data_IF_640912380652
#
_entry.id   IF_640912380652
#
_cell.length_a   1.000
_cell.length_b   1.000
_cell.length_c   1.000
_cell.angle_alpha   90.00
_cell.angle_beta   90.00
_cell.angle_gamma   90.00
#
_symmetry.space_group_name_H-M   'P 1'
#
loop_
_entity.id
_entity.type
_entity.pdbx_description
1 polymer ?
#
# COMPACT_ATOMS: atom_id res chain seq x y z
N UNK A 1 28.70 -65.06 62.53
CA UNK A 1 28.07 -65.87 61.40
C UNK A 1 26.50 -65.21 61.73
N UNK A 2 25.74 -64.90 60.60
CA UNK A 2 24.62 -64.06 60.58
C UNK A 2 24.57 -62.49 60.47
N UNK A 3 24.40 -61.82 58.89
CA UNK A 3 24.78 -60.84 58.43
C UNK A 3 23.20 -59.84 59.13
N UNK A 4 23.26 -58.84 59.23
CA UNK A 4 22.34 -57.81 59.05
C UNK A 4 23.19 -56.16 58.17
N UNK A 5 22.24 -56.39 57.11
CA UNK A 5 22.68 -54.68 56.19
C UNK A 5 21.99 -53.45 56.79
N UNK A 6 23.20 -52.92 57.32
CA UNK A 6 22.38 -51.58 57.22
C UNK A 6 22.94 -50.64 55.91
N UNK A 7 21.85 -49.33 55.41
CA UNK A 7 22.21 -49.20 54.07
C UNK A 7 23.03 -47.27 54.54
N UNK A 8 24.09 -47.29 54.44
CA UNK A 8 23.96 -45.78 54.50
C UNK A 8 24.71 -45.55 53.16
N UNK A 9 24.26 -44.53 52.28
CA UNK A 9 24.68 -43.54 51.08
C UNK A 9 25.93 -43.13 51.15
N UNK A 10 27.01 -42.90 50.20
CA UNK A 10 27.88 -42.50 50.07
C UNK A 10 27.64 -41.57 48.19
N UNK A 11 27.46 -40.33 48.97
CA UNK A 11 27.79 -39.66 47.48
C UNK A 11 29.00 -39.89 46.21
N UNK A 12 28.75 -39.99 45.20
CA UNK A 12 29.87 -39.81 44.41
C UNK A 12 29.33 -38.73 43.38
N UNK A 13 30.19 -37.64 43.38
CA UNK A 13 30.33 -36.33 42.71
C UNK A 13 31.05 -36.70 41.47
N UNK A 14 30.15 -36.96 40.39
CA UNK A 14 30.77 -36.97 39.18
C UNK A 14 30.84 -35.90 38.13
N UNK A 15 31.68 -35.14 38.09
CA UNK A 15 31.96 -34.15 37.01
C UNK A 15 31.41 -34.50 35.50
N UNK A 16 30.67 -33.84 34.91
CA UNK A 16 30.33 -33.68 33.70
C UNK A 16 31.12 -32.90 32.70
N UNK A 17 31.85 -33.32 31.90
CA UNK A 17 32.21 -32.36 31.37
C UNK A 17 31.77 -31.62 30.05
N UNK A 18 30.53 -30.91 29.78
CA UNK A 18 30.25 -30.53 28.77
C UNK A 18 30.33 -30.16 27.26
N UNK A 19 30.72 -30.92 26.63
CA UNK A 19 31.13 -30.77 25.21
C UNK A 19 30.10 -30.42 24.21
N UNK A 20 30.56 -28.78 24.33
CA UNK A 20 30.34 -28.06 23.30
C UNK A 20 29.89 -28.02 21.88
N UNK A 21 28.87 -28.80 21.48
CA UNK A 21 28.11 -29.33 19.77
C UNK A 21 27.60 -28.37 19.60
N UNK A 22 28.47 -27.16 18.30
CA UNK A 22 27.96 -26.85 17.69
C UNK A 22 26.82 -27.39 16.51
N UNK A 23 25.68 -26.63 17.05
CA UNK A 23 24.94 -27.91 16.36
C UNK A 23 24.50 -26.34 14.98
N UNK A 24 24.46 -26.88 13.29
CA UNK A 24 24.79 -25.94 12.44
C UNK A 24 23.25 -25.54 12.46
N UNK A 25 23.21 -24.27 12.40
CA UNK A 25 21.80 -23.31 11.81
C UNK A 25 21.25 -24.08 11.04
N UNK A 26 19.65 -24.03 11.58
CA UNK A 26 18.90 -24.77 10.47
C UNK A 26 18.88 -24.14 9.06
N UNK A 27 19.05 -24.62 8.28
CA UNK A 27 18.84 -24.58 6.76
C UNK A 27 17.23 -23.67 6.37
N UNK A 28 17.52 -22.32 5.42
CA UNK A 28 16.64 -21.37 5.81
C UNK A 28 15.96 -22.67 4.57
N UNK A 29 14.10 -22.27 5.26
CA UNK A 29 13.30 -23.38 3.90
C UNK A 29 13.63 -23.54 2.48
N UNK A 30 13.60 -24.39 1.78
CA UNK A 30 13.52 -24.01 0.46
C UNK A 30 12.81 -22.90 -0.07
N UNK A 31 12.97 -22.51 -0.89
CA UNK A 31 12.57 -21.27 -1.73
C UNK A 31 11.10 -21.70 -2.20
N UNK A 32 9.77 -20.75 -1.36
CA UNK A 32 8.68 -20.82 -1.94
C UNK A 32 8.71 -20.92 -3.27
N UNK A 33 8.48 -22.14 -4.22
CA UNK A 33 8.17 -22.20 -5.88
C UNK A 33 6.48 -21.74 -5.76
N UNK A 34 6.63 -19.85 -6.57
CA UNK A 34 5.18 -19.53 -6.89
C UNK A 34 5.86 -18.50 -8.14
N UNK A 35 5.85 -18.79 -9.16
CA UNK A 35 6.24 -18.21 -9.94
C UNK A 35 5.37 -17.84 -10.95
N UNK A 36 5.03 -17.07 -11.93
CA UNK A 36 3.91 -16.25 -12.60
C UNK A 36 2.56 -17.27 -13.08
N UNK A 37 3.09 -18.52 -13.68
CA UNK A 37 1.73 -19.32 -13.67
C UNK A 37 0.88 -19.50 -11.97
N UNK A 38 1.61 -20.11 -10.84
CA UNK A 38 1.28 -19.74 -9.58
C UNK A 38 -0.03 -18.34 -9.78
N UNK A 39 0.79 -17.26 -9.55
CA UNK A 39 0.20 -15.72 -9.70
C UNK A 39 -1.08 -15.61 -10.75
N UNK A 40 -1.08 -16.29 -11.83
CA UNK A 40 -2.06 -16.30 -12.80
C UNK A 40 -3.06 -17.23 -12.38
N UNK A 41 -3.02 -17.95 -11.37
CA UNK A 41 -4.16 -18.85 -11.28
C UNK A 41 -4.52 -18.16 -9.31
N UNK A 42 -3.47 -17.40 -9.05
CA UNK A 42 -4.30 -16.81 -8.18
C UNK A 42 -4.94 -16.00 -8.48
N UNK A 43 -4.97 -15.35 -9.57
CA UNK A 43 -5.42 -13.99 -9.76
C UNK A 43 -4.85 -12.43 -9.70
N UNK A 44 -4.08 -12.50 -8.68
CA UNK A 44 -3.38 -11.33 -7.82
C UNK A 44 -1.96 -11.09 -8.02
N UNK A 45 -1.51 -9.67 -7.89
CA UNK A 45 0.12 -10.32 -7.92
C UNK A 45 0.12 -9.06 -6.29
N UNK A 46 1.14 -9.81 -5.41
CA UNK A 46 1.24 -8.51 -4.06
C UNK A 46 2.62 -7.93 -4.17
N UNK A 47 2.15 -6.57 -4.05
CA UNK A 47 3.45 -5.49 -4.35
C UNK A 47 3.69 -5.33 -3.03
N UNK A 48 5.08 -5.30 -3.00
CA UNK A 48 6.08 -4.41 -1.70
C UNK A 48 6.08 -3.24 -1.85
N UNK A 49 5.55 -2.10 -1.71
CA UNK A 49 5.83 -0.74 -2.24
C UNK A 49 6.20 0.32 -0.62
N UNK A 50 7.07 1.45 -0.98
CA UNK A 50 6.99 2.09 0.29
C UNK A 50 6.52 3.26 -0.08
N UNK A 51 6.09 3.92 1.25
CA UNK A 51 5.13 5.39 1.08
C UNK A 51 6.07 6.46 0.75
N UNK A 52 6.22 6.68 -0.78
CA UNK A 52 6.94 7.20 -1.42
C UNK A 52 5.60 7.95 -2.57
N UNK A 53 6.53 9.11 -3.14
CA UNK A 53 6.31 9.46 -4.91
C UNK A 53 6.37 8.77 -5.86
N UNK A 54 7.43 8.03 -5.51
CA UNK A 54 8.48 7.55 -6.93
C UNK A 54 7.45 6.06 -6.50
N UNK A 55 6.90 5.62 -5.27
CA UNK A 55 6.53 4.25 -5.61
C UNK A 55 5.03 4.35 -5.43
N UNK A 56 4.36 4.58 -4.20
CA UNK A 56 3.12 4.70 -3.74
C UNK A 56 2.74 5.78 -2.47
N UNK A 57 1.39 6.04 -3.12
CA UNK A 57 0.89 6.91 -2.17
C UNK A 57 -0.85 7.50 -2.18
N UNK A 58 -1.29 7.96 -1.47
CA UNK A 58 -2.63 8.13 -1.65
C UNK A 58 -2.80 9.96 -1.26
N UNK A 59 -3.63 10.50 -2.81
CA UNK A 59 -4.31 11.98 -2.85
C UNK A 59 -5.58 11.58 -3.18
N UNK A 60 -6.10 12.93 -2.23
CA UNK A 60 -7.54 13.30 -2.51
C UNK A 60 -8.86 11.79 -2.39
N UNK A 61 -8.39 10.50 -1.62
CA UNK A 61 -9.11 9.35 -2.08
C UNK A 61 -8.57 8.48 -2.78
N UNK A 62 -7.05 9.04 -4.21
CA UNK A 62 -6.82 8.04 -4.82
C UNK A 62 -5.68 7.68 -4.67
N UNK A 63 -5.35 6.12 -5.06
CA UNK A 63 -4.17 5.50 -5.25
C UNK A 63 -3.03 6.04 -5.87
N UNK A 64 -1.79 6.61 -6.15
CA UNK A 64 -0.85 6.76 -6.64
C UNK A 64 0.49 6.85 -6.61
N UNK A 65 1.27 6.85 -7.17
CA UNK A 65 2.85 6.61 -7.53
C UNK A 65 2.98 6.24 -9.00
N UNK A 66 4.40 6.75 -8.89
CA UNK A 66 4.59 6.00 -10.07
C UNK A 66 5.34 4.80 -10.53
N UNK A 67 5.89 3.94 -9.82
CA UNK A 67 5.67 2.37 -9.61
C UNK A 67 4.45 1.68 -9.47
N UNK A 68 3.70 2.47 -8.90
CA UNK A 68 2.11 1.72 -8.66
C UNK A 68 1.69 2.08 -9.74
N UNK A 69 1.39 3.00 -11.16
CA UNK A 69 0.87 3.15 -11.67
C UNK A 69 1.32 2.50 -12.81
N UNK A 70 2.62 2.31 -12.79
CA UNK A 70 2.81 0.96 -13.72
C UNK A 70 2.66 -0.65 -13.47
N UNK A 71 2.73 -0.64 -12.11
CA UNK A 71 2.27 -1.95 -12.18
C UNK A 71 0.99 -2.31 -12.41
N UNK A 72 -0.33 -1.42 -11.91
CA UNK A 72 -1.16 -1.26 -12.03
C UNK A 72 -1.32 -1.70 -13.34
N UNK A 73 -0.94 -1.31 -14.37
CA UNK A 73 -1.15 -1.14 -15.91
C UNK A 73 -0.56 -2.82 -16.15
N UNK A 74 0.60 -3.17 -15.76
CA UNK A 74 0.80 -4.59 -16.01
C UNK A 74 -0.30 -5.57 -15.69
N UNK A 75 -1.28 -5.34 -14.51
CA UNK A 75 -1.82 -6.21 -13.54
C UNK A 75 -3.34 -5.77 -14.41
N UNK A 76 -3.57 -4.64 -14.77
CA UNK A 76 -4.83 -4.78 -15.72
C UNK A 76 -4.49 -5.46 -17.31
N UNK A 77 -3.48 -5.54 -17.84
CA UNK A 77 -2.96 -6.08 -18.92
C UNK A 77 -2.68 -7.53 -18.77
N UNK A 78 -3.06 -8.07 -17.77
CA UNK A 78 -2.26 -9.89 -17.85
C UNK A 78 -3.57 -10.21 -16.75
N UNK A 79 -4.91 -9.39 -16.65
CA UNK A 79 -6.41 -10.31 -15.59
C UNK A 79 -5.80 -10.03 -14.13
N UNK A 80 -5.16 -9.25 -13.80
CA UNK A 80 -4.78 -9.63 -12.45
C UNK A 80 -4.83 -8.80 -11.61
N UNK A 81 -5.46 -8.54 -10.15
CA UNK A 81 -5.60 -7.98 -8.87
C UNK A 81 -4.04 -7.38 -8.54
N UNK A 82 -4.39 -6.47 -8.48
CA UNK A 82 -2.97 -6.11 -7.79
C UNK A 82 -3.41 -5.75 -5.85
N UNK A 83 -2.32 -6.68 -5.46
CA UNK A 83 -2.60 -6.25 -3.86
C UNK A 83 -1.34 -5.57 -3.28
N UNK A 84 -1.78 -4.34 -2.56
CA UNK A 84 -0.66 -3.43 -1.71
C UNK A 84 -0.37 -3.86 -0.64
N UNK A 85 1.61 -4.00 -0.20
CA UNK A 85 1.34 -4.17 1.20
C UNK A 85 2.79 -3.07 1.25
N UNK A 86 2.48 -2.00 2.05
CA UNK A 86 3.39 -0.85 2.50
C UNK A 86 4.92 -1.66 2.91
N UNK A 87 6.47 -1.30 2.50
CA UNK A 87 7.21 -1.54 3.56
C UNK A 87 7.56 -0.39 4.52
N UNK A 88 7.80 -0.58 5.63
CA UNK A 88 8.08 0.24 6.99
C UNK A 88 9.63 0.26 6.69
N UNK A 89 10.32 -0.73 7.18
CA UNK A 89 12.14 -1.16 7.33
C UNK A 89 12.64 -1.63 5.93
N UNK A 90 13.42 -0.49 5.48
CA UNK A 90 14.58 -1.37 4.38
C UNK A 90 15.26 -2.78 4.58
N UNK A 91 14.91 -2.91 5.38
CA UNK A 91 16.19 -3.87 5.67
C UNK A 91 15.34 -5.28 5.72
N UNK A 92 13.98 -5.21 5.78
CA UNK A 92 13.06 -6.07 5.67
C UNK A 92 12.49 -6.70 4.56
N UNK A 93 12.96 -5.69 3.76
CA UNK A 93 12.03 -5.67 2.37
C UNK A 93 12.54 -7.27 1.66
N UNK A 94 13.66 -7.35 1.17
CA UNK A 94 14.22 -8.14 0.43
C UNK A 94 14.16 -10.12 1.54
N UNK A 95 13.94 -9.79 3.00
CA UNK A 95 13.49 -10.98 3.57
C UNK A 95 12.47 -11.53 3.31
N UNK A 96 11.32 -10.42 3.44
CA UNK A 96 9.42 -10.47 2.77
C UNK A 96 9.94 -10.63 1.75
N UNK A 97 10.25 -10.57 0.78
CA UNK A 97 10.18 -10.59 -1.04
C UNK A 97 10.71 -12.50 -0.47
N UNK A 98 11.50 -13.00 -0.21
CA UNK A 98 11.97 -14.34 -0.22
C UNK A 98 11.13 -14.81 0.89
N UNK A 99 10.84 -14.65 1.68
CA UNK A 99 9.73 -15.55 2.58
C UNK A 99 8.23 -15.51 2.11
N UNK A 100 8.11 -14.79 0.30
CA UNK A 100 6.63 -14.89 -0.06
C UNK A 100 5.39 -13.99 0.57
N UNK A 101 6.22 -13.10 1.46
CA UNK A 101 5.51 -11.82 1.41
C UNK A 101 4.69 -10.88 0.61
N UNK A 102 5.25 -10.83 -0.42
CA UNK A 102 4.97 -10.49 -1.60
C UNK A 102 5.49 -11.02 -2.81
N UNK A 103 5.68 -10.63 -3.73
CA UNK A 103 5.70 -11.55 -5.21
C UNK A 103 7.05 -9.81 -5.81
N UNK A 104 6.91 -9.14 -5.61
CA UNK A 104 7.77 -8.22 -6.22
C UNK A 104 7.55 -6.99 -5.49
N UNK A 105 8.90 -6.37 -5.14
CA UNK A 105 9.59 -4.96 -5.28
C UNK A 105 9.56 -3.76 -5.61
N UNK A 106 8.65 -2.81 -5.76
CA UNK A 106 8.43 -1.45 -6.14
C UNK A 106 8.44 -0.37 -5.65
N UNK A 107 10.26 -0.12 -4.54
CA UNK A 107 10.19 0.45 -3.82
C UNK A 107 11.20 1.49 -4.27
N UNK A 108 11.67 2.15 -4.88
CA UNK A 108 12.38 3.34 -5.87
C UNK A 108 14.16 2.08 -5.54
N UNK A 109 14.01 0.94 -5.88
CA UNK A 109 15.16 0.08 -4.80
C UNK A 109 16.55 0.21 -5.90
N UNK A 110 17.29 0.37 -5.49
CA UNK A 110 18.85 0.62 -5.93
C UNK A 110 19.08 -0.90 -6.34
N UNK A 111 19.91 -0.73 -7.68
CA UNK A 111 20.56 -2.08 -8.09
C UNK A 111 21.78 -2.08 -7.69
N UNK A 112 21.74 -3.24 -6.81
CA UNK A 112 23.31 -3.19 -6.04
C UNK A 112 24.48 -4.48 -6.62
N UNK A 113 25.35 -4.71 -6.24
CA UNK A 113 25.82 -6.27 -6.29
C UNK A 113 25.76 -6.63 -5.08
N UNK A 114 25.37 -6.63 -4.24
CA UNK A 114 25.08 -7.41 -3.10
C UNK A 114 23.51 -7.90 -2.85
N UNK A 115 22.35 -6.81 -3.31
CA UNK A 115 21.19 -6.70 -4.05
C UNK A 115 20.96 -8.27 -4.88
N UNK A 116 21.77 -8.44 -5.92
CA UNK A 116 21.90 -9.08 -6.89
C UNK A 116 21.71 -10.73 -6.37
N UNK A 117 22.86 -11.08 -5.55
CA UNK A 117 22.64 -11.71 -5.01
C UNK A 117 21.95 -13.07 -4.21
N UNK A 118 20.91 -12.12 -4.36
CA UNK A 118 19.98 -11.98 -3.15
C UNK A 118 18.31 -12.65 -3.76
N UNK A 119 18.50 -11.47 -4.85
CA UNK A 119 16.91 -11.59 -6.11
C UNK A 119 17.07 -10.56 -7.21
N UNK A 120 16.39 -11.21 -7.81
CA UNK A 120 16.51 -10.83 -9.65
C UNK A 120 15.65 -9.69 -9.70
N UNK A 121 16.54 -8.62 -10.59
CA UNK A 121 16.44 -7.21 -10.74
C UNK A 121 15.80 -7.28 -12.59
N UNK A 122 14.75 -6.25 -12.31
CA UNK A 122 14.18 -6.45 -13.77
C UNK A 122 15.15 -5.47 -14.37
N UNK A 123 14.82 -5.54 -16.10
CA UNK A 123 15.19 -4.10 -16.72
C UNK A 123 14.71 -3.39 -15.81
N UNK A 124 15.80 -2.06 -15.78
CA UNK A 124 15.83 -0.80 -14.90
C UNK A 124 14.50 -0.54 -15.52
N UNK A 125 13.89 0.26 -14.39
CA UNK A 125 12.99 1.55 -14.79
C UNK A 125 13.10 2.90 -15.15
N UNK A 126 14.81 3.26 -15.12
CA UNK A 126 15.17 4.53 -14.97
C UNK A 126 17.23 4.18 -14.53
N UNK A 127 17.55 5.45 -15.00
CA UNK A 127 18.93 5.54 -14.55
C UNK A 127 19.01 6.98 -13.35
N UNK A 128 19.23 7.18 -12.13
CA UNK A 128 19.94 7.65 -11.54
C UNK A 128 21.36 8.30 -10.87
N UNK A 129 21.67 8.89 -10.22
CA UNK A 129 22.66 9.42 -9.41
C UNK A 129 22.13 9.66 -8.09
N UNK A 130 23.31 8.98 -7.24
CA UNK A 130 22.80 9.57 -5.56
C UNK A 130 23.59 11.10 -5.06
N UNK A 131 22.74 12.10 -4.59
CA UNK A 131 23.47 13.30 -4.80
C UNK A 131 23.22 13.60 -3.47
N UNK A 132 24.30 14.44 -2.81
CA UNK A 132 24.19 15.50 -1.31
C UNK A 132 23.41 16.34 -1.73
N UNK A 133 22.43 15.99 -0.73
CA UNK A 133 21.33 17.36 -0.20
C UNK A 133 21.93 18.01 0.47
N UNK A 134 21.78 19.51 0.50
CA UNK A 134 22.61 20.47 1.43
C UNK A 134 21.31 21.60 1.55
N UNK A 135 21.52 23.00 2.31
CA UNK A 135 21.09 23.87 2.16
C UNK A 135 21.37 24.91 1.12
N UNK A 136 20.98 25.80 0.45
CA UNK A 136 21.72 27.06 0.28
C UNK A 136 22.14 27.72 1.38
N UNK A 137 23.46 28.11 1.49
CA UNK A 137 24.12 28.95 2.53
C UNK A 137 24.93 29.78 1.96
N UNK A 138 25.36 30.59 3.28
CA UNK A 138 26.38 31.39 3.22
C UNK A 138 27.77 31.00 2.67
N UNK A 139 28.05 30.11 3.52
CA UNK A 139 29.59 29.81 3.35
C UNK A 139 29.75 28.73 2.75
N UNK A 140 29.63 28.64 1.71
CA UNK A 140 30.27 28.37 0.04
C UNK A 140 29.39 26.72 0.37
N UNK A 141 28.92 26.36 -1.01
CA UNK A 141 28.38 25.05 -1.37
C UNK A 141 29.21 23.63 -1.42
N UNK A 142 28.72 22.63 -0.93
CA UNK A 142 29.44 21.79 -1.11
C UNK A 142 29.53 20.90 -2.83
N UNK A 143 30.67 21.25 -3.94
CA UNK A 143 30.83 20.77 -5.01
C UNK A 143 30.85 19.11 -5.34
N UNK A 144 31.63 19.05 -4.65
CA UNK A 144 32.65 17.78 -4.67
C UNK A 144 32.74 16.39 -3.24
N UNK A 145 32.49 15.49 -4.01
CA UNK A 145 32.67 14.28 -2.10
C UNK A 145 33.94 14.95 -1.24
N UNK A 146 35.13 15.15 -1.89
CA UNK A 146 36.12 15.23 -1.52
C UNK A 146 36.15 17.06 0.15
N UNK A 147 35.31 16.86 -0.52
CA UNK A 147 34.85 18.82 0.33
C UNK A 147 33.51 17.90 1.20
N UNK A 148 33.42 16.87 1.66
CA UNK A 148 32.66 16.45 2.74
C UNK A 148 34.03 16.10 3.90
N UNK A 149 35.06 15.74 3.72
CA UNK A 149 36.01 15.74 4.31
C UNK A 149 36.18 16.07 5.93
N UNK A 150 35.68 15.35 6.99
CA UNK A 150 35.09 16.04 8.54
C UNK A 150 33.66 16.84 8.66
N UNK A 151 32.75 16.61 7.43
CA UNK A 151 31.66 16.86 7.58
C UNK A 151 30.88 15.67 8.08
N UNK A 152 29.34 15.64 8.90
CA UNK A 152 29.17 15.11 9.13
C UNK A 152 27.54 14.89 8.43
N UNK A 153 27.53 13.56 7.87
CA UNK A 153 26.25 13.08 7.10
C UNK A 153 25.20 11.92 7.12
N UNK A 154 24.02 12.56 7.43
CA UNK A 154 23.42 11.26 7.81
C UNK A 154 22.72 11.08 6.89
N UNK A 155 22.67 9.63 6.98
CA UNK A 155 21.46 8.65 5.87
C UNK A 155 20.88 7.58 6.86
N UNK A 156 19.96 7.12 5.72
CA UNK A 156 19.23 5.95 6.04
C UNK A 156 19.91 4.84 6.58
N UNK A 157 19.65 3.98 7.59
CA UNK A 157 20.68 2.90 8.08
C UNK A 157 19.85 2.22 6.97
N UNK A 158 21.22 1.50 6.21
CA UNK A 158 21.21 0.09 5.81
C UNK A 158 20.30 0.06 4.45
N UNK A 159 20.71 1.59 3.96
CA UNK A 159 20.40 2.11 2.53
C UNK A 159 21.61 2.07 1.64
N UNK A 160 21.34 1.69 0.22
CA UNK A 160 22.24 1.77 -0.52
C UNK A 160 23.25 3.00 -0.55
N UNK A 161 22.79 4.42 -0.04
CA UNK A 161 23.28 5.39 0.31
C UNK A 161 24.76 5.60 1.63
N UNK A 162 23.70 4.62 2.43
CA UNK A 162 24.79 4.06 3.84
C UNK A 162 26.09 2.98 3.19
N UNK A 163 25.50 2.32 2.70
CA UNK A 163 26.77 1.66 2.27
C UNK A 163 27.64 1.94 1.13
N UNK A 164 27.46 2.87 0.08
CA UNK A 164 28.34 2.85 -0.79
C UNK A 164 29.13 4.19 -0.21
N UNK A 165 28.13 5.34 1.00
CA UNK A 165 29.03 6.45 1.72
C UNK A 165 30.52 5.76 2.64
N UNK A 166 30.04 4.67 2.90
CA UNK A 166 31.23 3.63 3.83
C UNK A 166 32.18 3.27 2.40
N UNK A 167 32.02 2.78 1.47
CA UNK A 167 32.88 2.46 0.67
C UNK A 167 33.42 3.42 -0.31
N UNK A 168 33.20 4.74 -0.65
CA UNK A 168 33.59 5.86 -0.42
C UNK A 168 34.54 6.53 0.57
N UNK A 169 34.21 6.26 2.00
CA UNK A 169 35.38 6.40 2.47
C UNK A 169 36.27 5.46 3.14
N UNK A 170 36.30 4.17 2.28
CA UNK A 170 37.35 3.50 2.37
C UNK A 170 38.43 4.15 1.22
N UNK A 171 38.06 4.67 -0.37
CA UNK A 171 38.42 4.50 -1.28
C UNK A 171 39.31 6.28 -1.01
N UNK A 172 38.40 6.63 -0.62
CA UNK A 172 38.67 8.44 -0.31
C UNK A 172 39.54 8.69 1.03
N UNK A 173 40.34 9.30 1.11
CA UNK A 173 40.83 9.47 2.90
C UNK A 173 40.28 10.85 3.00
N UNK A 174 39.08 11.17 2.56
CA UNK A 174 38.36 12.05 3.56
C UNK A 174 38.02 11.65 4.45
N UNK A 175 37.76 12.06 5.82
CA UNK A 175 37.25 11.21 6.95
C UNK A 175 35.70 12.31 7.42
N UNK A 176 34.80 11.63 6.69
CA UNK A 176 33.33 11.90 6.34
C UNK A 176 32.82 11.63 7.72
N UNK A 177 32.27 11.98 8.41
CA UNK A 177 31.57 11.21 9.67
C UNK A 177 29.81 11.08 9.26
N UNK A 178 29.90 9.87 8.95
CA UNK A 178 29.14 8.93 8.31
C UNK A 178 28.03 8.50 9.70
N UNK A 179 26.31 8.97 9.60
CA UNK A 179 25.44 8.87 10.69
C UNK A 179 24.20 8.47 9.99
N UNK A 180 24.48 6.95 10.16
CA UNK A 180 22.93 5.63 9.87
C UNK A 180 21.85 6.07 10.97
N UNK A 181 20.98 6.24 10.20
CA UNK A 181 19.76 6.61 11.05
C UNK A 181 18.34 5.43 10.72
N UNK A 182 17.92 4.85 11.78
CA UNK A 182 17.56 3.39 11.70
C UNK A 182 15.99 4.12 11.26
N UNK A 183 15.13 3.18 10.39
CA UNK A 183 13.86 3.64 10.68
C UNK A 183 12.54 3.42 11.95
N UNK A 184 12.09 4.36 12.01
CA UNK A 184 11.47 4.56 13.35
C UNK A 184 10.18 3.39 13.59
N UNK A 185 10.17 3.03 14.54
CA UNK A 185 9.43 1.72 15.29
C UNK A 185 7.42 2.04 14.66
N UNK A 186 7.10 3.11 14.49
CA UNK A 186 6.13 4.15 14.25
C UNK A 186 6.47 3.25 12.18
N UNK A 187 5.28 2.64 11.73
CA UNK A 187 4.78 1.77 11.09
C UNK A 187 4.09 2.58 10.10
N UNK A 188 3.73 3.87 10.18
CA UNK A 188 2.73 4.50 9.10
C UNK A 188 3.97 5.90 8.44
N UNK A 189 4.72 6.54 9.30
CA UNK A 189 5.57 7.55 8.85
C UNK A 189 5.82 7.64 7.58
N UNK A 190 5.64 8.66 6.73
CA UNK A 190 7.02 9.15 5.64
C UNK A 190 8.19 7.95 5.56
N UNK A 191 8.79 7.59 4.13
CA UNK A 191 9.94 7.08 3.85
C UNK A 191 11.12 7.91 4.85
N UNK A 192 11.97 7.55 5.45
CA UNK A 192 13.01 8.04 6.60
C UNK A 192 13.88 8.72 5.10
N UNK A 193 14.53 8.51 4.37
CA UNK A 193 15.17 9.32 3.61
C UNK A 193 14.51 10.63 3.45
N UNK A 194 13.11 10.92 3.12
CA UNK A 194 12.22 12.00 2.87
C UNK A 194 12.30 13.11 3.94
N UNK A 195 12.24 12.04 4.97
CA UNK A 195 12.51 12.86 6.73
C UNK A 195 13.76 13.46 6.42
N UNK A 196 14.80 12.73 6.36
CA UNK A 196 16.33 13.28 6.56
C UNK A 196 16.14 14.49 5.41
N UNK A 197 16.08 14.74 3.96
CA UNK A 197 15.85 15.90 3.27
C UNK A 197 15.05 17.07 4.11
N UNK A 198 13.96 16.52 4.40
CA UNK A 198 13.09 18.05 5.24
C UNK A 198 13.80 18.18 6.24
N UNK A 199 15.00 17.49 7.71
CA UNK A 199 15.13 17.87 8.35
C UNK A 199 17.06 18.94 7.86
N UNK A 200 17.00 18.45 6.55
CA UNK A 200 18.23 19.46 5.67
C UNK A 200 17.79 20.83 5.73
N UNK A 201 16.66 21.15 4.60
CA UNK A 201 15.91 21.93 4.63
C UNK A 201 15.37 22.82 6.23
N UNK A 202 15.16 22.07 7.13
CA UNK A 202 15.10 22.91 8.80
C UNK A 202 16.00 23.34 9.09
N UNK A 203 17.06 22.76 8.69
CA UNK A 203 18.58 22.91 9.40
C UNK A 203 19.25 21.98 10.70
N UNK A 204 17.70 20.97 10.57
CA UNK A 204 18.30 20.05 11.85
C UNK A 204 19.72 19.29 12.01
N UNK A 205 19.62 19.13 10.54
CA UNK A 205 21.13 18.26 9.92
C UNK A 205 21.79 19.20 9.13
N UNK A 206 23.09 19.40 8.60
CA UNK A 206 23.76 19.73 7.13
C UNK A 206 23.72 19.28 6.16
N UNK A 207 23.61 17.48 5.95
CA UNK A 207 23.70 16.97 4.83
C UNK A 207 23.20 15.54 5.44
N UNK A 208 22.25 15.48 3.64
CA UNK A 208 21.95 13.52 3.90
C UNK A 208 22.37 13.82 2.79
N UNK A 209 21.62 12.41 1.62
CA UNK A 209 22.26 11.74 0.70
C UNK A 209 20.95 11.00 0.10
N UNK A 210 20.47 11.39 -0.78
CA UNK A 210 19.07 10.63 -1.96
C UNK A 210 19.87 10.29 -3.38
N UNK A 211 18.86 9.43 -3.79
CA UNK A 211 18.96 9.52 -5.40
C UNK A 211 18.18 10.69 -5.90
N UNK A 212 18.76 11.22 -7.39
CA UNK A 212 18.42 12.18 -7.88
C UNK A 212 17.20 12.54 -7.66
N UNK A 213 16.37 11.69 -8.01
CA UNK A 213 14.79 11.30 -8.88
C UNK A 213 14.05 12.33 -7.39
N UNK A 214 14.73 11.60 -6.35
CA UNK A 214 14.08 11.79 -4.74
C UNK A 214 13.97 13.38 -4.26
N UNK A 215 15.37 13.75 -4.86
CA UNK A 215 16.35 14.61 -4.42
C UNK A 215 15.01 16.05 -5.15
N UNK A 216 14.77 15.46 -6.74
CA UNK A 216 14.26 16.28 -7.62
C UNK A 216 12.67 16.99 -7.31
N UNK A 217 12.33 15.45 -6.48
CA UNK A 217 10.78 15.92 -5.80
C UNK A 217 10.59 16.84 -4.55
N UNK A 218 11.74 16.78 -3.89
CA UNK A 218 11.94 17.02 -2.36
C UNK A 218 12.35 18.54 -2.29
N UNK A 219 13.35 19.15 -3.52
CA UNK A 219 13.17 20.23 -3.66
C UNK A 219 12.25 21.43 -4.25
N UNK A 220 11.16 20.44 -4.75
CA UNK A 220 9.82 21.42 -4.76
C UNK A 220 9.58 21.98 -3.97
N UNK A 221 9.41 21.10 -2.60
CA UNK A 221 8.90 20.92 -1.06
C UNK A 221 9.44 22.38 -0.03
N UNK A 222 11.20 21.82 -0.28
CA UNK A 222 12.26 22.42 0.13
C UNK A 222 13.16 23.48 -0.48
N UNK A 223 12.64 24.45 -1.24
CA UNK A 223 13.63 25.11 -2.21
C UNK A 223 14.95 25.86 -1.86
N UNK A 224 15.05 25.87 -0.61
CA UNK A 224 15.91 26.13 0.01
C UNK A 224 17.26 25.16 -0.07
N UNK A 225 16.95 23.58 -0.62
CA UNK A 225 17.75 22.38 -0.78
C UNK A 225 18.54 22.45 -1.76
N UNK A 226 19.76 22.12 -2.16
CA UNK A 226 21.09 22.24 -3.14
C UNK A 226 20.99 20.59 -3.63
N UNK A 227 20.84 20.08 -4.26
CA UNK A 227 21.20 18.51 -4.64
C UNK A 227 21.91 18.47 -6.13
N UNK A 228 23.03 19.42 -6.52
CA UNK A 228 23.48 18.90 -8.02
C UNK A 228 24.63 18.09 -7.72
N UNK A 229 25.68 17.96 -5.97
CA UNK A 229 26.71 17.34 -6.24
C UNK A 229 26.41 15.93 -6.16
N UNK A 230 27.20 15.27 -6.89
CA UNK A 230 26.90 13.93 -7.26
C UNK A 230 27.70 13.33 -6.18
N UNK A 231 27.71 12.40 -5.44
CA UNK A 231 28.05 11.04 -4.90
C UNK A 231 28.41 9.64 -6.17
N UNK A 232 29.32 9.93 -6.71
CA UNK A 232 29.88 8.48 -7.05
C UNK A 232 29.02 8.20 -8.16
N UNK A 233 29.25 7.33 -8.96
CA UNK A 233 28.16 6.99 -10.77
C UNK A 233 27.19 6.81 -10.75
N UNK A 234 26.04 6.96 -11.72
CA UNK A 234 25.56 6.70 -11.75
C UNK A 234 24.74 5.00 -11.60
N UNK A 235 23.47 5.01 -10.81
CA UNK A 235 23.02 3.88 -10.78
C UNK A 235 21.58 3.31 -11.30
N UNK A 236 21.10 2.17 -11.36
CA UNK A 236 19.67 1.55 -12.01
C UNK A 236 19.02 1.81 -10.92
N UNK A 237 17.26 1.85 -10.99
CA UNK A 237 16.17 1.93 -10.30
C UNK A 237 15.63 0.61 -10.91
N UNK A 238 15.14 -0.59 -10.37
CA UNK A 238 14.32 -1.86 -10.73
C UNK A 238 13.49 -2.54 -10.00
N UNK A 239 12.66 -3.11 -10.32
CA UNK A 239 11.50 -3.69 -10.09
C UNK A 239 12.68 -5.19 -8.81
N UNK A 240 12.43 -5.92 -7.95
CA UNK A 240 13.14 -7.07 -7.26
C UNK A 240 11.65 -7.77 -7.22
N UNK A 241 12.46 -9.56 -7.88
CA UNK A 241 11.57 -10.52 -7.92
C UNK A 241 12.19 -11.60 -7.31
N UNK A 242 11.70 -13.00 -6.76
CA UNK A 242 13.09 -13.53 -6.01
C UNK A 242 13.19 -14.46 -7.59
N UNK A 243 14.33 -14.72 -6.64
CA UNK A 243 15.72 -15.58 -7.63
C UNK A 243 14.76 -16.78 -8.27
N UNK A 244 13.63 -17.39 -7.72
CA UNK A 244 13.09 -18.62 -8.26
C UNK A 244 11.80 -18.23 -9.47
N UNK A 245 11.49 -16.85 -9.19
CA UNK A 245 10.20 -16.24 -10.11
C UNK A 245 10.73 -16.14 -11.28
N UNK A 246 10.77 -17.04 -12.13
CA UNK A 246 12.08 -16.57 -13.48
C UNK A 246 10.84 -15.99 -14.29
N UNK A 247 9.76 -16.79 -14.13
CA UNK A 247 8.79 -16.54 -15.47
C UNK A 247 8.15 -15.18 -15.25
N UNK A 248 7.83 -14.41 -13.75
CA UNK A 248 7.47 -13.72 -13.41
C UNK A 248 8.44 -12.31 -14.25
N UNK A 249 9.67 -12.57 -13.97
CA UNK A 249 10.67 -11.83 -14.48
C UNK A 249 10.85 -11.41 -15.78
N UNK A 250 10.88 -12.82 -16.74
CA UNK A 250 10.38 -12.45 -18.08
C UNK A 250 9.92 -11.91 -18.23
N UNK A 251 8.06 -12.10 -17.84
CA UNK A 251 6.91 -11.14 -18.04
C UNK A 251 7.21 -9.68 -17.69
N UNK A 252 7.62 -9.61 -16.64
CA UNK A 252 8.21 -7.80 -16.30
C UNK A 252 8.93 -7.19 -17.37
N UNK A 253 10.06 -8.40 -17.67
CA UNK A 253 10.82 -7.60 -18.21
C UNK A 253 10.43 -7.44 -19.99
N UNK A 254 9.53 -8.27 -20.65
CA UNK A 254 9.35 -8.18 -21.91
C UNK A 254 8.12 -7.10 -22.09
N UNK A 255 7.15 -6.93 -20.68
CA UNK A 255 6.54 -5.80 -20.62
C UNK A 255 7.31 -4.48 -20.43
N UNK A 256 7.93 -4.12 -19.83
CA UNK A 256 8.76 -3.06 -19.39
C UNK A 256 9.53 -2.56 -20.77
N UNK A 257 10.36 -3.50 -21.88
CA UNK A 257 11.09 -3.27 -22.52
C UNK A 257 10.14 -2.28 -23.55
N UNK A 258 8.34 -3.29 -24.08
CA UNK A 258 8.00 -2.74 -24.57
C UNK A 258 6.84 -0.98 -24.52
N UNK A 259 6.89 -1.47 -22.91
CA UNK A 259 6.33 -0.12 -21.87
C UNK A 259 6.71 1.31 -22.34
N UNK A 260 8.48 1.19 -22.01
CA UNK A 260 9.03 2.41 -22.08
C UNK A 260 9.50 2.86 -23.57
N UNK A 261 8.58 2.67 -24.61
CA UNK A 261 8.21 3.08 -25.85
C UNK A 261 7.12 3.45 -25.86
N UNK A 262 5.98 3.41 -25.32
CA UNK A 262 4.74 3.82 -25.39
C UNK A 262 4.35 5.82 -24.65
N UNK A 263 3.31 6.43 -25.19
CA UNK A 263 3.50 7.68 -24.62
C UNK A 263 2.73 7.57 -23.05
N UNK A 264 2.34 6.53 -23.24
CA UNK A 264 1.65 6.05 -21.82
C UNK A 264 3.16 6.07 -20.59
N UNK A 265 4.21 5.27 -20.70
CA UNK A 265 5.20 5.56 -19.70
C UNK A 265 5.56 6.87 -19.99
N UNK A 266 6.00 7.61 -21.05
CA UNK A 266 6.10 8.74 -21.07
C UNK A 266 4.93 9.83 -20.30
N UNK A 267 4.14 9.29 -20.44
CA UNK A 267 2.78 10.68 -19.36
C UNK A 267 2.88 10.06 -18.07
N UNK A 268 3.33 8.74 -17.34
CA UNK A 268 3.69 8.20 -16.21
C UNK A 268 4.66 9.50 -15.60
N UNK A 269 5.86 8.88 -16.48
CA UNK A 269 7.21 9.84 -15.78
C UNK A 269 7.02 11.15 -15.78
N UNK A 270 6.66 11.46 -16.80
CA UNK A 270 6.54 13.29 -16.58
C UNK A 270 5.45 13.53 -15.39
N UNK A 271 4.56 12.81 -15.51
CA UNK A 271 3.69 13.31 -14.10
C UNK A 271 4.42 13.25 -12.70
N UNK A 272 4.89 12.08 -12.49
CA UNK A 272 6.19 12.25 -11.45
C UNK A 272 7.12 12.74 -11.71
N UNK A 273 8.18 12.81 -12.40
CA UNK A 273 9.41 13.37 -12.33
C UNK A 273 9.73 14.85 -12.91
N UNK A 274 9.10 14.89 -14.09
CA UNK A 274 8.88 16.58 -14.55
C UNK A 274 7.76 17.63 -14.15
N UNK A 275 6.35 17.18 -14.20
CA UNK A 275 5.24 18.15 -14.06
C UNK A 275 5.38 18.77 -12.55
N UNK A 276 5.96 20.08 -12.32
CA UNK A 276 6.46 20.68 -11.00
C UNK A 276 5.59 21.08 -10.30
N UNK A 277 4.51 22.00 -11.03
CA UNK A 277 3.18 22.88 -10.10
C UNK A 277 2.59 21.42 -9.47
N UNK A 278 1.93 20.95 -10.40
CA UNK A 278 0.92 20.33 -10.28
C UNK A 278 1.11 18.94 -9.13
N UNK A 279 2.13 18.21 -9.77
CA UNK A 279 2.43 17.04 -8.08
C UNK A 279 2.94 18.01 -7.26
N UNK A 280 3.42 19.15 -6.68
CA UNK A 280 3.50 19.99 -5.50
C UNK A 280 2.32 20.60 -4.73
N UNK A 281 0.92 20.70 -5.50
CA UNK A 281 0.00 21.02 -5.43
C UNK A 281 -0.64 19.97 -4.29
N UNK A 282 -0.78 18.97 -5.19
CA UNK A 282 -1.04 17.47 -4.92
C UNK A 282 -0.55 17.32 -3.21
N UNK A 283 0.97 16.74 -3.05
CA UNK A 283 1.10 16.78 -2.07
C UNK A 283 1.70 17.30 -0.98
N UNK A 284 1.70 18.78 -1.10
CA UNK A 284 1.29 19.78 0.02
C UNK A 284 -0.25 20.19 0.75
N UNK A 285 -1.30 19.08 0.06
CA UNK A 285 -2.64 18.91 0.47
C UNK A 285 -2.94 18.22 1.77
N UNK A 286 -3.36 18.39 2.83
CA UNK A 286 -3.89 18.22 3.68
C UNK A 286 -4.28 16.54 3.42
N UNK A 287 -4.96 16.90 2.18
CA UNK A 287 -5.87 15.31 1.78
C UNK A 287 -4.92 14.26 1.20
N UNK A 288 -3.48 14.36 1.06
CA UNK A 288 -2.27 13.49 0.63
C UNK A 288 -1.92 13.18 2.14
N UNK A 289 -2.19 11.59 2.01
CA UNK A 289 -1.83 10.19 3.30
C UNK A 289 -0.38 10.85 3.10
N UNK A 290 0.95 11.49 2.52
CA UNK A 290 2.32 11.91 3.25
C UNK A 290 1.68 13.04 4.29
N UNK A 291 0.61 13.62 4.41
CA UNK A 291 0.18 14.41 5.40
C UNK A 291 -0.97 13.92 6.46
N UNK A 292 -1.35 12.73 6.28
CA UNK A 292 -2.18 11.99 7.02
C UNK A 292 -3.63 11.95 6.74
N UNK A 293 -4.32 12.67 5.52
CA UNK A 293 -5.63 13.16 5.50
C UNK A 293 -5.97 12.49 4.04
N UNK A 294 -7.17 12.61 3.91
CA UNK A 294 -7.92 11.31 2.85
C UNK A 294 -8.54 12.75 2.20
N UNK A 295 -9.55 13.63 2.89
CA UNK A 295 -10.23 14.48 2.66
C UNK A 295 -10.67 15.88 3.15
N UNK A 296 -11.55 16.97 2.90
CA UNK A 296 -11.99 17.85 3.75
C UNK A 296 -12.73 17.67 4.76
N UNK A 297 -13.37 15.97 5.12
CA UNK A 297 -14.50 15.75 5.66
C UNK A 297 -14.01 14.77 6.85
N UNK A 298 -13.05 14.46 6.57
CA UNK A 298 -12.23 13.16 7.84
C UNK A 298 -12.84 13.43 9.19
N UNK A 299 -12.92 14.44 9.66
CA UNK A 299 -13.15 14.66 11.02
C UNK A 299 -14.48 14.13 11.53
N UNK A 300 -15.43 14.69 9.96
CA UNK A 300 -17.48 14.60 10.19
C UNK A 300 -17.48 12.87 9.58
N UNK A 301 -16.50 12.15 8.56
CA UNK A 301 -16.56 11.04 8.21
C UNK A 301 -16.10 10.60 9.55
N UNK A 302 -15.04 10.55 10.74
CA UNK A 302 -15.06 10.04 11.75
C UNK A 302 -15.71 9.59 12.71
N UNK A 303 -16.35 11.00 13.00
CA UNK A 303 -17.84 11.13 13.77
C UNK A 303 -18.82 10.28 13.45
N UNK A 304 -19.36 10.41 12.25
CA UNK A 304 -20.67 9.24 11.98
C UNK A 304 -19.89 8.16 11.81
N UNK A 305 -19.25 7.56 11.13
CA UNK A 305 -18.35 6.19 11.09
C UNK A 305 -18.35 5.71 12.63
N UNK A 306 -17.97 6.26 13.44
CA UNK A 306 -18.11 5.75 15.27
C UNK A 306 -19.56 5.51 15.56
N UNK A 307 -20.39 6.34 14.54
CA UNK A 307 -21.86 6.17 15.17
C UNK A 307 -22.61 4.59 14.88
N UNK A 308 -22.05 4.21 13.77
CA UNK A 308 -22.10 3.14 13.37
C UNK A 308 -21.44 1.65 12.99
N UNK A 309 -20.23 2.23 14.05
CA UNK A 309 -18.80 0.58 14.45
C UNK A 309 -18.47 0.24 13.50
N UNK A 310 -18.20 1.77 12.19
CA UNK A 310 -16.81 1.16 10.97
C UNK A 310 -15.71 2.33 11.52
N UNK A 311 -15.00 1.37 10.36
CA UNK A 311 -13.70 2.21 10.46
C UNK A 311 -13.99 3.47 9.77
N UNK A 312 -13.28 4.48 9.82
CA UNK A 312 -13.62 5.70 9.20
C UNK A 312 -12.78 5.74 7.89
N UNK A 313 -12.13 5.14 7.46
CA UNK A 313 -11.89 4.40 6.30
C UNK A 313 -12.29 3.95 5.22
N UNK A 314 -12.70 3.17 5.56
CA UNK A 314 -13.86 2.31 4.94
C UNK A 314 -15.35 3.40 4.74
N UNK A 315 -15.67 4.03 5.54
CA UNK A 315 -16.78 5.21 5.11
C UNK A 315 -16.18 6.37 4.38
N UNK A 316 -14.91 6.86 4.09
CA UNK A 316 -14.45 7.63 3.36
C UNK A 316 -14.07 7.11 1.73
N UNK A 317 -13.88 5.39 1.98
CA UNK A 317 -13.91 5.33 0.67
C UNK A 317 -15.18 4.98 -0.01
N UNK A 318 -16.11 4.93 0.68
CA UNK A 318 -17.41 4.80 0.11
C UNK A 318 -18.22 6.01 -0.43
N UNK A 319 -17.79 7.23 0.63
CA UNK A 319 -18.17 8.48 -0.11
C UNK A 319 -17.16 8.94 -1.43
N UNK A 320 -15.88 8.42 -1.34
CA UNK A 320 -15.36 8.39 -2.26
C UNK A 320 -15.96 7.62 -3.94
N UNK A 321 -16.21 6.32 -3.89
CA UNK A 321 -17.12 5.79 -4.88
C UNK A 321 -18.49 6.46 -5.20
N UNK A 322 -19.16 7.36 -4.05
CA UNK A 322 -20.55 8.11 -4.14
C UNK A 322 -20.01 9.29 -5.00
N UNK A 323 -18.94 9.98 -4.82
CA UNK A 323 -19.17 11.73 -4.97
C UNK A 323 -17.65 12.40 -5.37
N UNK A 324 -17.20 11.22 -4.58
CA UNK A 324 -15.45 11.76 -5.18
C UNK A 324 -15.47 12.98 -3.75
N UNK A 325 -15.68 12.54 -2.45
CA UNK A 325 -15.94 13.82 -1.71
C UNK A 325 -16.78 15.65 -1.96
N UNK A 326 -17.52 14.85 -2.80
CA UNK A 326 -18.25 16.32 -4.03
C UNK A 326 -19.60 16.06 -3.10
N UNK A 327 -20.05 17.42 -2.82
CA UNK A 327 -21.03 17.81 -1.64
C UNK A 327 -22.24 18.15 -2.67
N UNK A 328 -21.92 18.75 -3.65
CA UNK A 328 -22.73 18.86 -5.06
C UNK A 328 -22.98 17.59 -6.03
N UNK A 329 -22.21 16.70 -6.12
CA UNK A 329 -22.65 15.98 -6.74
C UNK A 329 -24.29 15.16 -6.79
N UNK A 330 -24.26 15.15 -8.01
CA UNK A 330 -25.83 14.39 -8.65
C UNK A 330 -25.70 13.80 -9.84
N UNK A 331 -25.92 12.23 -9.24
CA UNK A 331 -26.07 11.49 -10.46
C UNK A 331 -27.17 11.29 -11.29
N UNK A 332 -27.58 10.82 -12.31
CA UNK A 332 -28.48 10.52 -13.38
C UNK A 332 -29.73 10.26 -12.86
N UNK A 333 -29.71 8.97 -11.98
CA UNK A 333 -30.62 8.39 -10.66
C UNK A 333 -31.33 9.78 -9.80
N UNK A 334 -30.44 11.14 -9.74
CA UNK A 334 -31.01 11.98 -8.85
C UNK A 334 -30.66 12.06 -7.37
N UNK A 335 -29.41 10.74 -6.91
CA UNK A 335 -29.29 10.92 -5.82
C UNK A 335 -27.71 11.87 -5.56
N UNK A 336 -27.94 12.52 -4.68
CA UNK A 336 -27.19 13.78 -4.14
C UNK A 336 -26.22 13.81 -2.88
N UNK A 337 -25.34 14.49 -3.25
CA UNK A 337 -24.62 14.73 -1.84
C UNK A 337 -23.66 13.49 -1.74
N UNK A 338 -22.56 14.02 -0.66
CA UNK A 338 -21.48 13.00 -0.25
C UNK A 338 -22.00 11.64 0.02
N UNK A 339 -23.20 11.32 0.34
CA UNK A 339 -23.39 9.94 0.55
C UNK A 339 -24.24 9.12 -0.80
N UNK A 340 -24.36 10.05 -1.63
CA UNK A 340 -25.38 10.20 -3.24
C UNK A 340 -26.20 9.64 -2.39
N UNK A 341 -27.40 9.76 -1.53
CA UNK A 341 -28.66 9.64 -1.51
C UNK A 341 -29.78 10.09 -2.20
N UNK A 342 -30.98 8.99 -2.74
CA UNK A 342 -31.81 9.47 -3.43
C UNK A 342 -32.87 10.26 -2.57
N UNK A 343 -33.58 11.36 -3.02
CA UNK A 343 -34.36 12.14 -2.14
C UNK A 343 -35.29 11.69 -0.98
N UNK A 344 -36.31 10.81 -1.35
CA UNK A 344 -37.07 9.50 -1.45
C UNK A 344 -36.39 8.89 0.29
N UNK A 345 -35.06 7.91 -0.26
CA UNK A 345 -34.58 7.67 1.01
C UNK A 345 -33.92 8.54 2.08
N UNK A 346 -33.63 9.97 1.46
CA UNK A 346 -32.95 10.86 2.22
C UNK A 346 -34.38 11.34 3.53
N UNK A 347 -35.08 11.42 2.97
CA UNK A 347 -36.64 11.89 3.54
C UNK A 347 -36.67 11.10 5.04
N UNK A 348 -36.72 9.75 4.82
CA UNK A 348 -36.63 8.18 5.70
C UNK A 348 -35.77 8.91 6.59
N UNK A 349 -34.93 9.22 6.58
CA UNK A 349 -34.04 9.23 7.77
C UNK A 349 -33.55 10.68 8.29
N UNK A 350 -34.61 11.88 7.77
CA UNK A 350 -34.96 13.07 8.18
C UNK A 350 -34.21 13.92 7.50
N UNK A 351 -33.77 13.65 6.50
CA UNK A 351 -33.11 14.86 5.25
C UNK A 351 -33.85 15.56 4.37
N UNK A 352 -33.81 16.86 4.69
CA UNK A 352 -34.88 17.40 3.83
C UNK A 352 -34.15 17.66 2.13
N UNK A 353 -34.56 18.01 1.10
CA UNK A 353 -34.29 18.31 -0.07
C UNK A 353 -33.55 19.66 -0.37
N UNK A 354 -33.67 20.49 0.61
CA UNK A 354 -33.03 21.98 0.91
C UNK A 354 -31.93 21.30 1.47
N UNK A 355 -31.47 20.33 2.13
CA UNK A 355 -30.23 20.40 3.00
C UNK A 355 -29.42 19.47 2.61
N UNK A 356 -29.99 18.85 1.43
CA UNK A 356 -29.46 17.26 0.81
C UNK A 356 -27.46 17.36 0.61
N UNK A 357 -27.13 18.46 0.42
CA UNK A 357 -25.77 18.87 -0.45
C UNK A 357 -25.27 19.28 0.96
N UNK A 358 -25.86 19.35 2.44
CA UNK A 358 -25.56 19.79 3.51
C UNK A 358 -24.26 18.40 3.61
N UNK A 359 -22.92 18.70 3.69
CA UNK A 359 -22.24 17.36 3.80
C UNK A 359 -22.49 16.86 5.62
N UNK A 360 -22.53 17.45 6.28
CA UNK A 360 -22.92 16.89 8.11
C UNK A 360 -24.25 16.24 8.26
N UNK A 361 -25.16 16.36 7.50
CA UNK A 361 -26.59 15.84 7.08
C UNK A 361 -26.69 15.12 5.98
N UNK A 362 -26.31 14.80 4.71
CA UNK A 362 -26.02 13.59 4.11
C UNK A 362 -25.14 12.59 4.42
N UNK A 363 -24.14 12.87 5.32
CA UNK A 363 -23.24 12.37 6.28
C UNK A 363 -24.17 11.55 7.47
N UNK A 364 -25.27 12.56 8.01
CA UNK A 364 -25.81 11.68 9.10
C UNK A 364 -27.24 10.92 8.66
N UNK A 365 -27.70 10.99 7.95
CA UNK A 365 -28.62 10.54 7.29
C UNK A 365 -28.28 9.07 6.41
N UNK A 366 -27.16 9.17 5.43
CA UNK A 366 -26.60 8.10 5.22
C UNK A 366 -25.81 6.79 5.91
N UNK A 367 -25.09 7.62 6.76
CA UNK A 367 -24.66 6.76 8.18
C UNK A 367 -25.99 6.16 9.10
N UNK A 368 -27.34 6.49 8.89
CA UNK A 368 -28.60 6.23 9.53
C UNK A 368 -28.88 4.94 8.88
N UNK A 369 -28.46 5.27 7.32
CA UNK A 369 -28.92 3.80 6.39
C UNK A 369 -28.83 3.06 6.46
N UNK A 370 -26.84 2.76 6.25
CA UNK A 370 -25.77 2.03 6.57
C UNK A 370 -25.81 1.13 7.96
N UNK A 371 -26.38 1.77 8.80
CA UNK A 371 -26.75 1.23 10.50
C UNK A 371 -28.05 0.19 9.76
N UNK A 372 -28.97 0.95 9.33
CA UNK A 372 -30.19 -0.01 9.17
C UNK A 372 -29.64 -1.33 8.17
N UNK A 373 -29.03 -1.17 7.19
CA UNK A 373 -28.42 -2.47 6.62
C UNK A 373 -27.59 -3.28 7.09
N UNK A 374 -26.55 -2.72 8.16
CA UNK A 374 -26.24 -3.76 8.91
C UNK A 374 -27.01 -4.74 9.79
N UNK A 375 -27.63 -3.92 10.50
CA UNK A 375 -28.96 -4.76 11.33
C UNK A 375 -29.59 -5.98 10.61
N UNK A 376 -29.48 -5.54 9.40
CA UNK A 376 -30.78 -6.44 8.70
C UNK A 376 -29.75 -7.45 8.37
N UNK A 377 -28.33 -7.41 8.25
CA UNK A 377 -27.32 -8.64 7.15
C UNK A 377 -26.96 -9.29 8.86
N UNK A 378 -26.80 -8.36 10.33
CA UNK A 378 -26.47 -8.84 11.24
C UNK A 378 -27.32 -10.08 11.80
N UNK A 379 -28.36 -10.26 11.30
CA UNK A 379 -29.21 -11.59 12.14
C UNK A 379 -28.68 -12.60 11.46
N UNK A 380 -28.17 -12.78 10.35
CA UNK A 380 -27.36 -14.00 9.28
C UNK A 380 -26.12 -13.69 9.16
N UNK A 381 -25.37 -12.78 9.12
CA UNK A 381 -23.84 -12.89 8.90
C UNK A 381 -22.94 -12.37 9.89
N UNK A 382 -22.29 -12.96 10.75
CA UNK A 382 -22.03 -13.41 11.90
C UNK A 382 -20.43 -12.61 11.66
N UNK A 383 -19.66 -13.00 10.56
CA UNK A 383 -18.40 -12.93 10.05
C UNK A 383 -18.47 -11.30 9.57
N UNK A 384 -17.97 -9.97 10.69
CA UNK A 384 -18.29 -8.76 10.21
C UNK A 384 -17.45 -7.89 8.86
N UNK A 385 -16.42 -8.83 8.53
CA UNK A 385 -15.88 -8.48 7.00
C UNK A 385 -16.57 -8.98 6.10
N UNK A 386 -17.03 -9.89 6.12
CA UNK A 386 -17.97 -10.50 4.66
C UNK A 386 -19.32 -9.49 5.30
N UNK A 387 -20.03 -9.71 6.27
CA UNK A 387 -21.10 -8.25 6.83
C UNK A 387 -20.68 -6.70 5.92
N UNK A 388 -19.91 -6.68 6.38
CA UNK A 388 -19.67 -5.12 5.28
C UNK A 388 -19.79 -5.41 3.90
N UNK A 389 -19.29 -6.25 3.41
CA UNK A 389 -19.81 -6.27 1.81
C UNK A 389 -20.74 -6.74 1.60
N UNK A 390 -21.63 -7.49 2.47
CA UNK A 390 -23.13 -7.30 1.68
C UNK A 390 -23.58 -5.83 2.13
N UNK A 391 -23.14 -5.45 3.39
CA UNK A 391 -24.19 -4.04 3.46
C UNK A 391 -23.59 -3.47 2.42
N UNK A 392 -22.49 -2.99 1.91
CA UNK A 392 -21.96 -2.57 0.66
C UNK A 392 -22.64 -2.49 -0.59
N UNK A 393 -22.91 -4.06 -1.34
CA UNK A 393 -23.66 -4.14 -2.00
C UNK A 393 -25.07 -4.28 -2.10
N UNK A 394 -25.65 -3.92 -0.63
CA UNK A 394 -26.96 -3.46 -0.50
C UNK A 394 -27.34 -1.94 -0.64
N UNK A 395 -26.40 -0.81 0.02
CA UNK A 395 -26.64 -0.05 -0.42
C UNK A 395 -26.37 0.30 -1.65
N UNK A 396 -25.57 0.15 -2.31
CA UNK A 396 -26.14 0.10 -4.19
C UNK A 396 -26.87 -0.28 -4.79
N UNK A 397 -27.42 -1.47 -4.86
CA UNK A 397 -28.49 -1.92 -4.92
C UNK A 397 -29.74 -2.96 -4.58
N UNK A 398 -29.49 -2.25 -3.03
CA UNK A 398 -30.86 -2.34 -2.47
C UNK A 398 -30.91 -4.36 -1.86
N UNK A 399 -31.35 -4.65 -0.89
CA UNK A 399 -31.51 -5.36 -0.28
C UNK A 399 -31.44 -6.82 -0.56
N UNK A 400 -32.71 -6.19 -1.39
CA UNK A 400 -33.84 -7.71 -2.01
C UNK A 400 -33.23 -8.77 -2.94
N UNK A 401 -31.88 -7.85 -3.87
CA UNK A 401 -31.20 -8.31 -5.13
C UNK A 401 -29.99 -9.16 -4.15
N UNK A 402 -29.52 -8.49 -3.58
CA UNK A 402 -28.63 -9.91 -2.48
C UNK A 402 -29.11 -10.62 -1.61
N UNK A 403 -30.59 -10.54 -1.12
CA UNK A 403 -31.62 -11.70 -1.04
C UNK A 403 -31.66 -13.02 -1.68
N UNK A 404 -31.91 -12.41 -3.23
CA UNK A 404 -31.92 -13.47 -3.93
C UNK A 404 -30.39 -13.97 -4.45
N UNK A 405 -29.46 -12.96 -4.30
CA UNK A 405 -28.32 -13.87 -4.88
C UNK A 405 -27.67 -14.68 -3.64
N UNK A 406 -28.03 -14.68 -2.85
CA UNK A 406 -27.64 -15.12 -1.64
C UNK A 406 -28.73 -16.79 -1.59
N UNK A 407 -29.81 -16.17 -1.72
CA UNK A 407 -30.70 -17.58 -2.08
C UNK A 407 -30.32 -18.59 -3.43
N UNK A 408 -29.54 -18.21 -4.41
CA UNK A 408 -29.02 -18.68 -5.33
C UNK A 408 -27.75 -19.71 -4.85
N UNK A 409 -26.76 -18.58 -4.30
CA UNK A 409 -25.87 -19.05 -3.61
C UNK A 409 -25.96 -20.58 -2.96
N UNK A 410 -26.96 -20.69 -1.94
CA UNK A 410 -27.24 -21.61 -1.36
C UNK A 410 -27.54 -22.55 -2.35
N UNK A 411 -28.37 -22.46 -2.83
CA UNK A 411 -29.05 -23.19 -4.21
C UNK A 411 -28.60 -24.14 -5.42
N UNK A 412 -27.50 -23.05 -5.42
CA UNK A 412 -25.92 -23.88 -6.26
C UNK A 412 -24.97 -24.30 -5.92
N UNK A 413 -24.81 -24.63 -4.30
CA UNK A 413 -23.98 -25.27 -3.62
C UNK A 413 -22.73 -24.29 -3.33
N UNK A 414 -23.20 -23.13 -3.06
CA UNK A 414 -22.14 -22.39 -2.31
C UNK A 414 -22.58 -21.69 -1.03
N UNK A 415 -21.49 -20.96 -0.49
CA UNK A 415 -21.75 -20.53 1.30
C UNK A 415 -22.53 -18.97 1.20
N UNK A 416 -24.24 -19.52 1.58
CA UNK A 416 -24.61 -18.33 1.72
C UNK A 416 -24.18 -17.04 2.70
N UNK A 417 -23.13 -17.13 3.56
CA UNK A 417 -22.90 -16.36 4.89
C UNK A 417 -21.74 -15.91 4.13
N UNK A 418 -21.03 -16.12 3.05
CA UNK A 418 -19.72 -15.44 2.38
C UNK A 418 -20.35 -15.08 1.32
N UNK A 419 -19.62 -13.50 1.38
CA UNK A 419 -19.18 -12.80 0.01
C UNK A 419 -18.32 -13.05 -0.72
N UNK A 420 -17.10 -13.14 -0.97
CA UNK A 420 -16.12 -13.94 -1.66
C UNK A 420 -16.35 -15.04 -1.94
N UNK A 421 -15.89 -14.84 -3.27
CA UNK A 421 -15.95 -16.26 -4.29
C UNK A 421 -17.65 -17.22 -3.77
N UNK A 422 -18.09 -16.49 -3.24
CA UNK A 422 -19.85 -17.14 -2.65
C UNK A 422 -21.13 -16.26 -3.44
N UNK A 423 -21.83 -15.34 -2.79
CA UNK A 423 -22.59 -14.65 -3.10
C UNK A 423 -22.57 -13.87 -4.22
N UNK A 424 -21.16 -13.20 -4.82
CA UNK A 424 -20.46 -12.17 -5.72
C UNK A 424 -20.70 -12.97 -6.75
N UNK A 425 -20.55 -14.03 -7.30
CA UNK A 425 -20.88 -15.21 -8.00
C UNK A 425 -22.39 -15.02 -8.73
N UNK A 426 -23.28 -14.83 -7.93
CA UNK A 426 -24.75 -15.15 -8.10
C UNK A 426 -25.13 -13.71 -7.92
N UNK A 427 -24.68 -12.63 -7.50
CA UNK A 427 -25.04 -11.15 -8.04
C UNK A 427 -24.57 -11.06 -9.28
N UNK A 428 -23.56 -11.71 -9.70
CA UNK A 428 -22.87 -11.48 -11.46
C UNK A 428 -23.88 -11.80 -12.21
N UNK A 429 -24.69 -13.64 -11.79
CA UNK A 429 -25.26 -13.83 -12.31
C UNK A 429 -26.89 -13.29 -12.71
N UNK A 430 -27.11 -12.47 -12.07
CA UNK A 430 -28.28 -12.43 -11.55
C UNK A 430 -28.68 -10.86 -13.07
N UNK A 431 -27.93 -10.56 -14.05
CA UNK A 431 -27.87 -10.34 -15.17
C UNK A 431 -28.67 -11.75 -16.40
N UNK A 432 -28.32 -12.74 -15.31
CA UNK A 432 -28.62 -13.67 -16.77
C UNK A 432 -30.04 -14.44 -16.53
N UNK A 433 -30.86 -14.51 -17.78
CA UNK A 433 -32.40 -15.26 -17.70
C UNK A 433 -32.54 -16.43 -16.97
N UNK A 434 -31.91 -17.35 -17.22
CA UNK A 434 -31.97 -18.65 -16.25
C UNK A 434 -32.01 -18.29 -14.36
N UNK A 435 -30.93 -16.77 -14.16
CA UNK A 435 -31.00 -16.78 -12.81
C UNK A 435 -31.84 -16.24 -12.16
N UNK A 436 -32.26 -15.04 -12.74
CA UNK A 436 -33.00 -13.79 -12.24
C UNK A 436 -34.78 -14.68 -12.64
N UNK A 437 -34.81 -14.93 -13.80
CA UNK A 437 -36.21 -16.22 -13.44
C UNK A 437 -36.22 -17.33 -13.07
N UNK A 438 -35.55 -17.56 -12.14
CA UNK A 438 -35.59 -18.90 -10.93
C UNK A 438 -36.51 -18.47 -9.84
N UNK A 439 -37.23 -19.49 -9.77
CA UNK A 439 -38.33 -19.44 -8.77
C UNK A 439 -38.14 -18.93 -7.27
N UNK A 440 -36.57 -18.83 -6.77
CA UNK A 440 -36.21 -18.33 -5.71
C UNK A 440 -35.89 -16.94 -5.61
N UNK A 441 -35.95 -16.54 -6.92
CA UNK A 441 -35.83 -15.17 -6.99
C UNK A 441 -36.81 -14.45 -6.67
N UNK A 442 -37.02 -13.48 -6.11
CA UNK A 442 -37.92 -12.65 -5.69
C UNK A 442 -38.26 -11.18 -6.17
N UNK A 443 -37.22 -10.69 -6.95
CA UNK A 443 -37.00 -9.08 -7.15
C UNK A 443 -36.58 -9.01 -8.57
N UNK A 444 -36.06 -10.43 -9.53
CA UNK A 444 -35.97 -10.25 -10.69
C UNK A 444 -34.91 -9.92 -11.26
N UNK A 445 -34.33 -9.17 -12.14
CA UNK A 445 -32.95 -8.52 -12.91
C UNK A 445 -32.52 -7.97 -12.48
N UNK A 446 -31.17 -8.20 -12.17
CA UNK A 446 -30.26 -7.23 -11.48
C UNK A 446 -28.77 -6.49 -12.62
N UNK A 447 -28.75 -5.56 -12.77
CA UNK A 447 -27.23 -5.92 -13.44
C UNK A 447 -26.14 -5.62 -12.16
N UNK A 448 -25.75 -7.19 -12.24
CA UNK A 448 -25.22 -7.38 -10.86
C UNK A 448 -23.67 -7.38 -11.42
N UNK A 449 -22.96 -7.00 -12.10
CA UNK A 449 -22.00 -5.92 -12.29
C UNK A 449 -21.92 -5.31 -11.79
N UNK A 450 -22.54 -4.20 -11.56
CA UNK A 450 -22.81 -2.75 -10.87
C UNK A 450 -22.34 -2.99 -9.72
N UNK A 451 -23.22 -4.00 -8.63
CA UNK A 451 -22.77 -3.91 -6.88
C UNK A 451 -21.68 -5.22 -6.40
N UNK A 452 -21.18 -5.38 -8.02
CA UNK A 452 -19.81 -6.44 -7.81
C UNK A 452 -19.09 -5.54 -7.86
N UNK A 453 -18.97 -4.26 -8.55
CA UNK A 453 -17.86 -3.56 -8.80
C UNK A 453 -17.36 -2.71 -7.96
N UNK A 454 -18.73 -2.15 -7.62
CA UNK A 454 -18.86 -1.64 -6.28
C UNK A 454 -18.25 -1.93 -5.35
N UNK A 455 -18.63 -3.30 -4.61
CA UNK A 455 -18.05 -3.55 -3.74
C UNK A 455 -16.07 -3.46 -3.36
N UNK A 456 -15.71 -4.49 -4.83
CA UNK A 456 -14.76 -4.80 -4.95
C UNK A 456 -13.52 -3.30 -4.63
N UNK A 457 -14.47 -2.30 -5.69
CA UNK A 457 -13.81 -0.69 -5.72
C UNK A 457 -13.69 -0.10 -4.18
N UNK A 458 -14.53 0.15 -3.77
CA UNK A 458 -15.14 0.45 -2.04
C UNK A 458 -13.90 -0.13 -1.35
N UNK A 459 -13.92 -1.48 -0.98
CA UNK A 459 -13.40 -2.42 -0.51
C UNK A 459 -11.46 -2.15 -0.14
N UNK A 460 -11.51 -2.23 -1.82
CA UNK A 460 -9.99 -2.24 -2.44
C UNK A 460 -9.28 -0.66 -2.03
N UNK A 461 -10.33 0.31 -1.83
CA UNK A 461 -9.52 1.44 -1.51
C UNK A 461 -9.48 1.58 -0.53
N UNK A 462 -10.26 1.32 0.69
CA UNK A 462 -10.28 1.33 1.68
C UNK A 462 -9.01 0.04 2.60
N UNK A 463 -8.69 -0.56 1.81
CA UNK A 463 -7.34 -1.54 1.83
C UNK A 463 -5.90 -0.26 1.80
N UNK A 464 -6.03 0.05 0.49
CA UNK A 464 -5.22 1.31 0.34
C UNK A 464 -5.20 2.47 1.42
N UNK A 465 -6.35 2.78 1.78
CA UNK A 465 -6.60 3.94 3.26
C UNK A 465 -5.75 3.27 4.48
N UNK A 466 -5.77 1.61 4.54
CA UNK A 466 -5.35 1.09 5.66
C UNK A 466 -4.00 0.94 5.77
N UNK A 467 -3.23 0.75 4.60
CA UNK A 467 -1.79 0.77 4.18
C UNK A 467 -1.66 2.19 4.75
N UNK A 468 -1.67 3.29 4.23
CA UNK A 468 -0.88 4.64 4.55
C UNK A 468 -1.16 5.15 5.62
N UNK A 469 -3.07 4.98 6.13
CA UNK A 469 -2.99 6.28 7.15
C UNK A 469 -3.75 5.43 8.51
N UNK A 470 -3.22 6.31 9.75
CA UNK A 470 -3.83 5.46 11.39
C UNK A 470 -5.58 5.65 11.21
N UNK A 471 -6.05 4.71 11.89
CA UNK A 471 -7.17 4.27 12.67
C UNK A 471 -7.68 5.45 13.62
#
# INVERSE_FOLDING_TARGET
MKLKFFFYSFLLFALSVTSCKNEPKPLPPPPYSFDFDSIATRGSITALVDNSTTSYFVYKGQPMGFEYELLKRFTQENDLELNIKVIYKLDSVLPMLNSGFGDIVCANITVTPERAKRVNFTTDLFETKEVLVQRYSSDSLIQTVEELAGKTVYVRLKSSFYEHLIEVNKTLNPKIKIIGVADSSDSKVMNKTLQLIAQVSGGEIDYTVADENVAKVQKRFHPNIHITTPIGTPRHIAWAVRRTDTMLLKKLNDWLNYQKQTNDFHTIITKYFKARTVLKQKLSSEYSSMKGGISPFDDLIKKYAKSINWDWRLLASLIYQESKFDTAAESWTGATGLMQLIPSTAEDYGLDSMSITNAQANLEAGSKYLKRLDKIWQKSISDSIQRTKFVLASYNVGVGHIIDAKKLAAKYGHNPLMWDENVELYILKKSDVEFYTDTICQHGYCRGQEPYDYVKEVYGRYLHYCNLIKK
#
